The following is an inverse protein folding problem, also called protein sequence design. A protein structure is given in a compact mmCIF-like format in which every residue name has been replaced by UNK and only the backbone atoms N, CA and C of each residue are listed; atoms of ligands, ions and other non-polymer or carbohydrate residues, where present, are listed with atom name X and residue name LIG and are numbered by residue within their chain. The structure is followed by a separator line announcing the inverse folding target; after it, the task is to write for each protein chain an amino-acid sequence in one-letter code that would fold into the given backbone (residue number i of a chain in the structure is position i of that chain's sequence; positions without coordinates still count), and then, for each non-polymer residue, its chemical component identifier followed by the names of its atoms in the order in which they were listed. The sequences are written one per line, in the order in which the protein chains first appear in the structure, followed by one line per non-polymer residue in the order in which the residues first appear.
data_IF_281956432958
#
_entry.id   IF_281956432958
#
_cell.length_a   1.000
_cell.length_b   1.000
_cell.length_c   1.000
_cell.angle_alpha   90.00
_cell.angle_beta   90.00
_cell.angle_gamma   90.00
#
_symmetry.space_group_name_H-M   'P 1'
#
loop_
_entity.id
_entity.type
_entity.pdbx_description
1 polymer ?
#
# COMPACT_ATOMS: atom_id res chain seq x y z
N UNK A 1 -18.29 7.02 0.47
CA UNK A 1 -18.31 5.82 -0.66
C UNK A 1 -18.25 4.57 0.28
N UNK A 2 -19.14 3.62 -0.17
CA UNK A 2 -19.10 2.76 0.28
C UNK A 2 -18.03 1.75 0.94
N UNK A 3 -17.79 1.59 2.55
CA UNK A 3 -16.63 0.69 3.05
C UNK A 3 -16.69 -0.69 2.80
N UNK A 4 -18.00 -1.44 2.05
CA UNK A 4 -17.42 -2.62 1.34
C UNK A 4 -16.71 -2.71 0.29
N UNK A 5 -17.33 -1.79 -0.67
CA UNK A 5 -16.89 -1.45 -1.77
C UNK A 5 -15.10 -1.35 -1.94
N UNK A 6 -15.20 -0.22 -1.17
CA UNK A 6 -13.55 -0.08 -0.62
C UNK A 6 -12.63 -1.41 -0.28
N UNK A 7 -13.29 -2.22 1.32
CA UNK A 7 -12.09 -3.43 0.88
C UNK A 7 -11.99 -4.16 -0.14
N UNK A 8 -13.42 -4.31 -0.96
CA UNK A 8 -13.51 -5.33 -1.88
C UNK A 8 -12.54 -4.67 -3.17
N UNK A 9 -12.36 -3.47 -3.10
CA UNK A 9 -11.23 -3.25 -4.23
C UNK A 9 -10.00 -2.94 -3.63
N UNK A 10 -9.66 -2.83 -2.50
CA UNK A 10 -8.42 -3.26 -1.64
C UNK A 10 -7.82 -4.65 -1.95
N UNK A 11 -8.77 -5.44 -1.44
CA UNK A 11 -8.25 -7.27 -1.96
C UNK A 11 -8.40 -7.21 -3.18
N UNK A 12 -9.01 -6.97 -4.20
CA UNK A 12 -9.10 -6.60 -5.85
C UNK A 12 -7.70 -6.71 -6.54
N UNK A 13 -7.08 -5.62 -6.03
CA UNK A 13 -6.01 -4.98 -6.14
C UNK A 13 -4.82 -5.62 -5.31
N UNK A 14 -4.86 -5.62 -4.12
CA UNK A 14 -3.68 -6.26 -3.72
C UNK A 14 -3.26 -8.29 -4.15
N UNK A 15 -4.53 -8.52 -4.53
CA UNK A 15 -4.81 -9.78 -5.06
C UNK A 15 -3.96 -9.99 -6.90
N UNK A 16 -4.19 -9.07 -7.56
CA UNK A 16 -3.92 -8.91 -8.81
C UNK A 16 -2.28 -9.47 -8.65
N UNK A 17 -1.84 -10.18 -10.47
CA UNK A 17 -0.46 -10.05 -10.52
C UNK A 17 -0.14 -8.86 -10.74
N UNK A 18 0.98 -8.72 -10.14
CA UNK A 18 1.84 -7.75 -10.94
C UNK A 18 2.07 -7.76 -12.35
N UNK A 19 1.79 -7.03 -13.01
CA UNK A 19 2.33 -7.03 -14.62
C UNK A 19 3.66 -6.94 -14.71
N UNK A 20 4.03 -8.09 -15.09
CA UNK A 20 5.77 -8.75 -15.06
C UNK A 20 5.94 -7.28 -16.08
N UNK A 21 6.96 -6.78 -15.86
CA UNK A 21 7.43 -5.56 -16.91
C UNK A 21 7.49 -4.40 -16.63
N UNK A 22 6.24 -4.32 -15.57
CA UNK A 22 6.01 -2.57 -15.26
C UNK A 22 6.93 -2.09 -13.87
N UNK A 23 8.04 -2.06 -14.57
CA UNK A 23 8.77 -1.19 -14.01
C UNK A 23 8.41 0.41 -13.68
N UNK A 24 8.43 0.66 -12.19
CA UNK A 24 7.68 1.76 -11.95
C UNK A 24 8.32 3.00 -12.49
N UNK A 25 7.57 3.92 -13.25
CA UNK A 25 7.91 5.12 -14.15
C UNK A 25 8.54 5.77 -13.29
N UNK A 26 10.05 6.02 -14.06
CA UNK A 26 11.06 6.53 -13.81
C UNK A 26 10.88 7.89 -12.87
N UNK A 27 11.21 8.01 -11.61
CA UNK A 27 10.57 8.80 -10.91
C UNK A 27 8.89 8.87 -9.87
N UNK A 28 8.66 7.86 -10.10
CA UNK A 28 7.64 7.34 -8.84
C UNK A 28 7.68 7.04 -7.66
N UNK A 29 9.36 6.92 -8.09
CA UNK A 29 9.88 7.11 -5.80
C UNK A 29 10.17 8.71 -5.38
N UNK A 30 10.25 9.89 -6.44
CA UNK A 30 10.23 10.95 -6.47
C UNK A 30 8.97 11.32 -6.23
N UNK A 31 7.29 11.05 -6.46
CA UNK A 31 6.54 11.72 -6.50
C UNK A 31 5.48 11.07 -4.87
N UNK A 32 6.30 9.61 -5.37
CA UNK A 32 5.98 9.27 -3.57
C UNK A 32 6.76 10.15 -2.41
N UNK A 33 7.90 10.89 -2.08
CA UNK A 33 8.50 11.50 -1.47
C UNK A 33 7.63 12.59 -1.35
N UNK A 34 7.60 13.74 -2.07
CA UNK A 34 6.49 14.88 -2.16
C UNK A 34 5.32 14.73 -1.66
N UNK A 35 4.75 13.15 -1.39
CA UNK A 35 3.43 12.85 -1.09
C UNK A 35 3.12 12.49 0.59
N UNK A 36 4.29 12.19 1.17
CA UNK A 36 4.45 11.90 2.72
C UNK A 36 4.05 13.34 3.42
N UNK A 37 3.48 12.92 4.62
CA UNK A 37 3.08 13.98 5.68
C UNK A 37 4.24 14.37 6.27
N UNK A 38 4.16 14.90 7.42
CA UNK A 38 5.40 15.31 8.56
C UNK A 38 5.88 14.18 9.28
N UNK A 39 4.86 13.07 9.65
CA UNK A 39 5.39 11.90 10.32
C UNK A 39 5.65 11.10 8.86
N UNK A 40 5.95 10.95 7.91
CA UNK A 40 6.44 9.60 6.75
C UNK A 40 5.26 9.00 6.48
N UNK A 41 3.59 9.54 6.70
CA UNK A 41 2.68 8.53 6.42
C UNK A 41 2.41 9.07 5.23
N UNK A 42 2.00 8.13 4.08
CA UNK A 42 1.06 8.35 3.02
C UNK A 42 0.22 7.46 3.00
N UNK A 43 -0.96 8.77 2.67
CA UNK A 43 -2.62 8.46 2.71
C UNK A 43 -2.82 7.45 1.07
N UNK A 44 -3.24 6.48 1.01
CA UNK A 44 -3.34 5.94 -0.60
C UNK A 44 -4.83 5.42 -0.20
N UNK A 45 -5.64 6.10 -1.69
CA UNK A 45 -6.67 4.90 -2.12
C UNK A 45 -6.40 3.53 -2.23
N UNK A 46 -7.44 2.62 -2.16
CA UNK A 46 -7.34 1.70 -2.38
C UNK A 46 -6.76 0.53 -4.07
N UNK A 47 -7.48 1.78 -4.62
CA UNK A 47 -7.01 1.53 -6.49
C UNK A 47 -5.33 1.66 -6.38
N UNK A 48 -4.62 2.74 -5.97
CA UNK A 48 -3.25 2.80 -5.82
C UNK A 48 -2.34 1.50 -5.62
N UNK A 49 -3.03 0.75 -5.16
CA UNK A 49 -2.46 -0.58 -4.94
C UNK A 49 -1.92 -1.75 -6.36
N UNK A 50 -2.78 -1.35 -7.47
CA UNK A 50 -2.86 -1.35 -8.98
C UNK A 50 -1.70 -1.80 -9.08
N UNK A 51 -1.04 -0.40 -9.52
CA UNK A 51 0.40 -0.22 -9.48
C UNK A 51 1.48 -0.86 -9.14
N UNK A 52 1.27 -1.62 -7.97
CA UNK A 52 2.25 -2.39 -7.03
C UNK A 52 2.82 -1.41 -5.94
N UNK A 53 3.26 -1.91 -4.89
CA UNK A 53 3.67 -1.29 -3.67
C UNK A 53 5.17 -0.77 -3.91
N UNK A 54 5.93 -0.87 -4.41
CA UNK A 54 7.11 -0.54 -4.27
C UNK A 54 7.66 0.71 -4.50
N UNK A 55 6.89 1.40 -5.29
CA UNK A 55 6.84 3.04 -5.73
C UNK A 55 6.71 3.82 -4.33
N UNK A 56 5.71 3.32 -3.47
CA UNK A 56 5.29 3.94 -2.57
C UNK A 56 5.97 3.96 -0.95
N UNK A 57 7.77 3.60 -1.73
CA UNK A 57 8.70 3.24 -0.47
C UNK A 57 9.32 4.68 -0.37
N UNK A 58 9.92 4.98 0.60
CA UNK A 58 10.52 6.39 0.92
C UNK A 58 11.89 6.32 1.21
N UNK A 59 12.70 7.16 1.13
CA UNK A 59 14.17 6.79 0.26
C UNK A 59 15.24 6.40 1.28
N UNK A 60 14.08 5.54 3.06
CA UNK A 60 15.25 4.37 3.77
C UNK A 60 14.74 3.14 3.65
N UNK A 61 13.76 2.76 2.52
CA UNK A 61 13.21 1.92 2.23
C UNK A 61 12.37 1.24 2.86
N UNK A 62 11.52 2.33 3.69
CA UNK A 62 10.24 2.13 4.67
C UNK A 62 9.14 2.46 3.88
N UNK A 63 8.31 0.98 4.85
CA UNK A 63 6.70 1.32 3.86
C UNK A 63 5.84 1.84 4.37
N UNK A 64 5.18 3.51 5.01
CA UNK A 64 4.15 3.46 5.81
C UNK A 64 3.08 3.89 5.04
N UNK A 65 1.74 3.15 5.00
CA UNK A 65 0.50 3.60 4.21
C UNK A 65 -0.38 3.48 4.90
N UNK A 66 -1.45 5.02 4.90
CA UNK A 66 -2.83 4.75 5.54
C UNK A 66 -3.70 4.48 4.38
N UNK A 67 -4.42 3.55 4.57
CA UNK A 67 -5.74 3.03 3.85
C UNK A 67 -6.96 3.61 4.67
N UNK A 68 -7.67 4.44 3.98
CA UNK A 68 -8.88 4.52 4.89
C UNK A 68 -10.21 4.08 4.35
N UNK A 69 -11.39 3.77 5.25
CA UNK A 69 -12.33 3.32 4.89
C UNK A 69 -12.18 1.76 4.13
N UNK A 70 -11.61 0.88 4.94
CA UNK A 70 -11.10 -0.20 4.49
C UNK A 70 -11.74 -1.23 5.96
N UNK A 71 -12.29 -2.70 5.99
CA UNK A 71 -12.37 -3.10 6.77
C UNK A 71 -11.02 -4.28 6.68
N UNK A 72 -10.49 -5.34 8.43
CA UNK A 72 -10.08 -5.69 8.72
C UNK A 72 -9.42 -7.27 7.72
N UNK A 73 -10.86 -7.17 7.18
CA UNK A 73 -10.58 -8.32 6.20
C UNK A 73 -9.36 -8.07 5.04
N UNK A 74 -9.23 -7.05 4.76
CA UNK A 74 -8.38 -6.84 3.56
C UNK A 74 -6.97 -7.28 4.03
N UNK A 75 -6.75 -6.75 5.28
CA UNK A 75 -5.17 -6.54 5.93
C UNK A 75 -4.35 -8.41 5.13
N UNK A 76 -4.86 -9.38 5.24
CA UNK A 76 -4.54 -10.32 5.44
C UNK A 76 -4.05 -10.22 3.61
N UNK A 77 -5.14 -9.90 2.54
CA UNK A 77 -4.72 -9.70 1.11
C UNK A 77 -3.32 -8.27 0.54
N UNK A 78 -3.10 -7.26 1.72
CA UNK A 78 -2.18 -6.21 1.83
C UNK A 78 -0.80 -6.91 2.47
N UNK A 79 -0.96 -7.86 3.63
CA UNK A 79 0.47 -8.63 3.85
C UNK A 79 0.70 -9.60 2.81
N UNK A 80 -0.20 -9.92 1.83
CA UNK A 80 0.29 -11.54 0.82
C UNK A 80 0.67 -10.31 0.00
N UNK A 81 0.01 -9.09 -0.53
CA UNK A 81 1.13 -8.28 -1.59
C UNK A 81 2.65 -7.86 -1.22
N UNK A 82 2.49 -7.49 -0.24
CA UNK A 82 3.98 -6.58 0.44
C UNK A 82 4.93 -7.92 0.43
N UNK A 83 4.65 -9.22 0.54
CA UNK A 83 5.25 -10.51 0.89
C UNK A 83 5.48 -11.18 -0.71
N UNK A 84 4.61 -10.68 -1.67
CA UNK A 84 4.99 -10.62 -2.88
C UNK A 84 6.04 -9.92 -3.81
N UNK A 85 5.50 -8.63 -2.69
CA UNK A 85 6.97 -7.61 -3.74
C UNK A 85 7.98 -7.90 -2.86
N UNK A 86 8.48 -8.11 -2.23
CA UNK A 86 9.91 -8.58 -1.13
C UNK A 86 9.68 -7.87 -0.05
N UNK A 87 8.65 -7.52 0.47
CA UNK A 87 9.10 -6.72 1.52
C UNK A 87 8.92 -7.73 2.96
N UNK A 88 10.02 -6.70 3.87
CA UNK A 88 10.49 -7.94 5.22
C UNK A 88 9.69 -6.55 6.22
N UNK A 89 9.19 -7.26 7.82
CA UNK A 89 9.12 -6.41 8.72
C UNK A 89 7.70 -6.38 8.35
N UNK A 90 6.61 -6.66 7.68
CA UNK A 90 5.38 -6.01 7.27
C UNK A 90 4.28 -6.33 8.19
N UNK A 91 4.11 -5.12 8.58
CA UNK A 91 2.77 -5.10 9.76
C UNK A 91 1.61 -4.73 9.21
N UNK A 92 -0.13 -4.65 9.46
CA UNK A 92 -1.22 -4.05 9.36
C UNK A 92 -1.62 -3.97 10.52
N UNK A 93 -1.88 -3.16 10.85
CA UNK A 93 -2.81 -2.33 12.06
C UNK A 93 -3.77 -1.86 11.62
N UNK A 94 -4.94 -2.19 12.09
CA UNK A 94 -6.43 -1.62 12.42
C UNK A 94 -6.36 -0.38 12.92
N UNK A 95 -6.35 0.67 12.49
CA UNK A 95 -6.46 2.23 13.22
C UNK A 95 -8.04 2.30 13.16
N UNK A 96 -8.67 3.46 13.42
CA UNK A 96 -9.85 3.92 13.33
C UNK A 96 -10.03 4.65 12.16
N UNK A 97 -11.05 4.11 11.16
CA UNK A 97 -11.29 4.32 10.10
C UNK A 97 -10.72 3.61 8.70
N UNK A 98 -9.84 2.45 9.41
CA UNK A 98 -8.63 2.39 8.15
C UNK A 98 -7.69 1.04 8.43
N UNK A 99 -6.89 1.05 7.95
CA UNK A 99 -5.40 0.26 7.67
C UNK A 99 -4.56 1.26 7.57
N UNK A 100 -3.34 0.89 8.59
CA UNK A 100 -2.04 1.46 8.49
C UNK A 100 -1.26 0.38 8.00
N UNK A 101 -0.55 0.51 7.16
CA UNK A 101 0.59 -0.54 7.02
C UNK A 101 1.92 -0.33 6.33
N UNK A 102 2.82 -1.10 7.06
CA UNK A 102 4.06 -0.69 7.38
C UNK A 102 5.05 -1.80 6.97
N UNK A 103 6.44 -1.65 6.45
CA UNK A 103 7.04 -2.67 6.03
C UNK A 103 8.70 -1.70 5.65
N UNK A 104 9.77 -2.62 4.94
CA UNK A 104 10.99 -2.86 5.28
C UNK A 104 11.34 -3.65 3.59
N UNK A 105 12.35 -2.43 2.80
CA UNK A 105 12.59 -3.13 1.56
C UNK A 105 14.47 -3.12 2.18
#
# INVERSE_FOLDING_TARGET
MNRVLRTVELIYFALRPRKLGAQPPYGAEAAARESYDAQGLLEVEPRALGGGIGPMTNSRGELKLFIPGCYALAATAVLFRLKREGFSACTVTIRDGGLLVQGRR
#
